data_IF_434626719095
#
_entry.id   IF_434626719095
#
_cell.length_a   1.000
_cell.length_b   1.000
_cell.length_c   1.000
_cell.angle_alpha   90.00
_cell.angle_beta   90.00
_cell.angle_gamma   90.00
#
_symmetry.space_group_name_H-M   'P 1'
#
loop_
_entity.id
_entity.type
_entity.pdbx_description
1 polymer ?
#
# COMPACT_ATOMS: atom_id res chain seq x y z
N UNK A 1 -17.77 -10.65 14.27
CA UNK A 1 -18.20 -9.32 12.99
C UNK A 1 -17.02 -9.65 11.99
N UNK A 2 -17.65 -9.59 10.49
CA UNK A 2 -17.35 -9.10 9.70
C UNK A 2 -17.47 -7.87 8.84
N UNK A 3 -16.06 -7.37 7.83
CA UNK A 3 -16.22 -6.39 7.53
C UNK A 3 -16.03 -6.37 5.65
N UNK A 4 -16.83 -6.17 5.15
CA UNK A 4 -17.09 -6.16 3.66
C UNK A 4 -16.65 -4.79 3.10
N UNK A 5 -15.39 -5.04 2.60
CA UNK A 5 -15.24 -3.94 1.20
C UNK A 5 -15.94 -3.77 0.05
N UNK A 6 -16.98 -3.30 -0.58
CA UNK A 6 -17.73 -3.27 -1.39
C UNK A 6 -16.13 -3.21 -3.00
N UNK A 7 -15.66 -2.52 -3.02
CA UNK A 7 -14.68 -2.03 -3.94
C UNK A 7 -15.67 -1.74 -5.22
N UNK A 8 -14.92 -2.15 -6.35
CA UNK A 8 -15.57 -2.24 -7.61
C UNK A 8 -16.38 -3.28 -7.89
N UNK A 9 -15.69 -4.97 -7.48
CA UNK A 9 -16.74 -5.43 -7.75
C UNK A 9 -18.03 -5.46 -7.35
N UNK A 10 -18.68 -4.75 -6.20
CA UNK A 10 -19.92 -4.89 -5.75
C UNK A 10 -20.25 -5.59 -4.82
N UNK A 11 -19.39 -6.29 -3.77
CA UNK A 11 -19.61 -7.20 -2.49
C UNK A 11 -20.38 -6.42 -1.84
N UNK A 12 -21.57 -7.51 -1.01
CA UNK A 12 -22.11 -7.39 0.14
C UNK A 12 -23.23 -6.38 -0.24
N UNK A 13 -23.90 -6.82 -1.07
CA UNK A 13 -25.69 -6.57 -1.84
C UNK A 13 -26.31 -7.67 -1.31
N UNK A 14 -26.42 -7.36 0.41
CA UNK A 14 -27.04 -8.97 1.04
C UNK A 14 -28.58 -8.08 0.78
N UNK A 15 -28.97 -9.47 0.47
CA UNK A 15 -30.84 -9.46 0.42
C UNK A 15 -31.74 -8.97 1.95
N UNK A 16 -30.83 -8.80 3.16
CA UNK A 16 -31.03 -8.86 4.49
C UNK A 16 -30.09 -8.62 5.50
N UNK A 17 -30.06 -7.08 6.04
CA UNK A 17 -28.75 -6.87 6.81
C UNK A 17 -28.65 -7.32 7.71
N UNK A 18 -27.74 -7.72 8.30
CA UNK A 18 -26.85 -8.99 9.26
C UNK A 18 -26.01 -7.72 10.37
N UNK A 19 -26.15 -8.11 11.92
CA UNK A 19 -26.00 -6.94 12.91
C UNK A 19 -24.28 -7.87 12.96
N UNK A 20 -23.93 -8.61 11.90
CA UNK A 20 -22.46 -9.08 12.18
C UNK A 20 -22.11 -8.54 11.01
N UNK A 21 -22.42 -7.90 10.42
CA UNK A 21 -21.55 -7.46 8.96
C UNK A 21 -21.49 -6.36 9.09
N UNK A 22 -20.42 -5.64 8.72
CA UNK A 22 -20.71 -4.12 7.75
C UNK A 22 -19.89 -3.97 6.80
N UNK A 23 -20.50 -3.54 5.41
CA UNK A 23 -20.37 -3.36 4.32
C UNK A 23 -19.93 -2.00 4.62
N UNK A 24 -19.19 -1.35 3.82
CA UNK A 24 -18.74 -0.32 3.86
C UNK A 24 -17.97 -0.04 1.98
N UNK A 25 -18.33 1.41 1.88
CA UNK A 25 -17.36 1.52 0.61
C UNK A 25 -15.94 1.66 0.42
N UNK A 26 -15.25 3.05 0.33
CA UNK A 26 -13.30 3.10 0.26
C UNK A 26 -13.52 3.69 1.77
N UNK A 27 -12.27 2.66 2.23
CA UNK A 27 -11.44 3.10 3.58
C UNK A 27 -10.27 2.96 3.89
N UNK A 28 -9.63 3.92 4.00
CA UNK A 28 -7.61 3.15 4.14
C UNK A 28 -7.62 2.50 4.85
N UNK A 29 -6.71 1.55 4.46
CA UNK A 29 -6.42 0.34 4.84
C UNK A 29 -5.26 0.40 5.75
N UNK A 30 -4.33 1.03 6.37
CA UNK A 30 -4.16 1.98 7.13
C UNK A 30 -4.53 1.95 8.41
N UNK A 31 -5.15 2.50 8.05
CA UNK A 31 -6.47 2.99 9.31
C UNK A 31 -7.17 1.44 10.07
N UNK A 32 -8.11 0.91 8.88
CA UNK A 32 -8.67 -0.07 9.38
C UNK A 32 -8.02 -1.02 9.32
N UNK A 33 -7.00 -1.85 8.88
CA UNK A 33 -6.63 -3.17 8.72
C UNK A 33 -6.04 -3.19 11.12
N UNK A 34 -5.44 -2.09 11.40
CA UNK A 34 -5.12 -2.07 12.92
C UNK A 34 -6.29 -2.35 13.24
N UNK A 35 -7.49 -2.29 12.90
CA UNK A 35 -8.91 -2.46 13.66
C UNK A 35 -9.39 -4.23 13.42
N UNK A 36 -8.39 -4.63 13.05
CA UNK A 36 -8.91 -6.29 12.67
C UNK A 36 -8.09 -7.30 12.83
N UNK A 37 -9.07 -8.81 12.85
CA UNK A 37 -7.77 -9.70 13.41
C UNK A 37 -6.98 -10.43 12.50
N UNK A 38 -7.40 -10.53 11.27
CA UNK A 38 -7.21 -10.81 9.76
C UNK A 38 -7.66 -10.24 8.88
N UNK A 39 -7.02 -10.44 7.39
CA UNK A 39 -7.82 -10.05 6.36
C UNK A 39 -7.61 -11.11 4.76
N UNK A 40 -8.90 -10.89 4.10
CA UNK A 40 -9.18 -11.71 3.25
C UNK A 40 -8.82 -10.87 1.90
N UNK A 41 -7.61 -11.01 1.10
CA UNK A 41 -8.06 -9.82 -0.06
C UNK A 41 -7.33 -10.50 -1.50
N UNK A 42 -6.99 -9.95 -2.47
CA UNK A 42 -7.14 -10.06 -3.93
C UNK A 42 -5.44 -10.92 -3.98
N UNK A 43 -4.35 -10.07 -2.97
CA UNK A 43 -3.13 -10.03 -2.86
C UNK A 43 -2.19 -8.92 -4.29
N UNK A 44 -3.08 -7.79 -4.30
CA UNK A 44 -1.74 -6.47 -4.56
C UNK A 44 -1.50 -6.28 -3.56
N UNK A 45 0.29 -5.85 -4.06
CA UNK A 45 1.64 -5.25 -3.58
C UNK A 45 1.15 -4.75 -1.92
N UNK A 46 0.72 -3.28 -2.63
CA UNK A 46 0.01 -2.07 -1.49
C UNK A 46 -1.16 -2.78 -0.61
N UNK A 47 -1.83 -4.02 -0.60
CA UNK A 47 -2.87 -3.78 0.39
C UNK A 47 -2.19 -5.75 1.29
N UNK A 48 -1.08 -6.02 0.74
CA UNK A 48 -0.35 -7.06 1.58
C UNK A 48 0.99 -6.53 2.30
N UNK A 49 1.43 -5.39 1.79
CA UNK A 49 2.37 -4.45 2.88
C UNK A 49 1.15 -4.18 3.65
N UNK A 50 -0.14 -3.38 3.55
CA UNK A 50 -0.70 -2.77 4.70
C UNK A 50 -1.28 -3.86 5.40
N UNK A 51 -1.79 -4.67 5.32
CA UNK A 51 -2.39 -5.95 6.01
C UNK A 51 -0.82 -6.48 6.35
N UNK A 52 0.28 -6.80 6.17
CA UNK A 52 0.79 -7.06 7.17
C UNK A 52 1.90 -6.37 7.98
N UNK A 53 2.16 -5.12 7.51
CA UNK A 53 2.34 -3.36 8.66
C UNK A 53 1.52 -3.58 9.71
N UNK A 54 0.35 -3.84 9.99
CA UNK A 54 -0.73 -4.21 10.97
C UNK A 54 -0.87 -5.47 11.42
N UNK A 55 0.14 -5.89 11.60
CA UNK A 55 0.41 -7.22 12.02
C UNK A 55 -0.76 -8.17 11.65
N UNK A 56 -1.67 -8.19 10.48
CA UNK A 56 -2.68 -8.65 10.11
C UNK A 56 -2.39 -9.91 9.65
N UNK A 57 -2.96 -11.58 10.17
CA UNK A 57 -2.92 -12.77 9.61
C UNK A 57 -3.64 -12.21 8.08
N UNK A 58 -3.22 -12.55 6.72
CA UNK A 58 -3.84 -12.87 5.80
C UNK A 58 -3.71 -13.73 5.16
N UNK A 59 -4.84 -14.19 4.29
CA UNK A 59 -5.28 -14.91 3.21
C UNK A 59 -5.70 -14.29 1.99
N UNK A 60 -4.73 -14.34 0.74
CA UNK A 60 -4.47 -14.23 -0.27
C UNK A 60 -5.95 -15.01 -1.21
N UNK A 61 -6.23 -14.21 -2.46
CA UNK A 61 -7.16 -15.00 -2.93
C UNK A 61 -6.59 -14.10 -4.64
N UNK A 62 -5.96 -14.59 -5.12
CA UNK A 62 -5.14 -14.10 -6.44
C UNK A 62 -6.11 -14.35 -7.49
N UNK A 63 -5.85 -13.61 -8.58
CA UNK A 63 -6.80 -13.66 -9.72
C UNK A 63 -5.94 -13.21 -11.04
N UNK A 64 -5.00 -12.33 -10.97
CA UNK A 64 -4.08 -11.94 -11.99
C UNK A 64 -2.80 -11.05 -11.30
N UNK A 65 -1.78 -10.94 -12.86
CA UNK A 65 -0.61 -10.22 -11.97
C UNK A 65 0.07 -11.01 -11.05
N UNK A 66 0.76 -10.11 -9.95
CA UNK A 66 1.85 -10.40 -9.33
C UNK A 66 1.27 -11.03 -7.77
N UNK A 67 -0.52 -10.95 -7.91
CA UNK A 67 -0.98 -11.63 -6.69
C UNK A 67 -0.84 -13.23 -6.07
N UNK A 68 -0.57 -13.89 -6.71
CA UNK A 68 -0.19 -14.95 -6.75
C UNK A 68 1.36 -14.90 -5.53
N UNK A 69 1.89 -14.70 -6.50
CA UNK A 69 3.51 -14.00 -5.58
C UNK A 69 3.75 -13.47 -4.47
N UNK A 70 2.63 -12.72 -3.75
CA UNK A 70 2.43 -12.27 -2.87
C UNK A 70 1.86 -13.08 -1.74
N UNK A 71 1.04 -13.93 -2.36
CA UNK A 71 0.18 -15.27 -1.65
C UNK A 71 1.40 -16.30 -1.17
N UNK A 72 2.12 -16.77 -2.22
CA UNK A 72 3.23 -17.47 -1.63
C UNK A 72 4.05 -16.79 -0.93
N UNK A 73 4.67 -15.76 -0.78
CA UNK A 73 4.97 -14.83 0.05
C UNK A 73 4.77 -14.54 1.91
N UNK A 74 3.49 -14.33 1.25
CA UNK A 74 2.10 -14.84 2.91
C UNK A 74 2.20 -15.69 3.20
N UNK A 75 2.28 -17.13 2.50
CA UNK A 75 2.05 -18.33 2.77
C UNK A 75 3.44 -19.07 3.19
N UNK A 76 4.78 -18.62 3.04
CA UNK A 76 6.31 -18.89 3.39
C UNK A 76 6.75 -18.57 4.50
N UNK A 77 6.07 -17.29 4.82
CA UNK A 77 6.56 -16.52 6.09
C UNK A 77 5.48 -16.96 7.30
N UNK A 78 4.63 -17.61 6.71
CA UNK A 78 3.54 -18.50 7.91
C UNK A 78 2.97 -17.26 8.24
N UNK A 79 2.31 -16.25 7.78
CA UNK A 79 1.04 -15.55 8.05
C UNK A 79 0.23 -15.25 7.39
N UNK A 80 -0.46 -16.48 6.53
CA UNK A 80 -1.56 -17.08 5.97
C UNK A 80 -1.57 -18.12 5.35
N UNK A 81 -2.60 -18.95 5.14
CA UNK A 81 -2.67 -20.03 4.48
C UNK A 81 -1.95 -20.19 3.06
N UNK A 82 -2.22 -20.76 2.32
CA UNK A 82 -1.74 -21.09 0.92
C UNK A 82 -2.37 -20.16 0.50
N UNK A 83 -2.53 -20.04 -0.76
CA UNK A 83 -3.09 -19.05 -1.34
C UNK A 83 -4.51 -19.88 -2.36
N UNK A 84 -5.46 -19.03 -2.40
CA UNK A 84 -6.99 -19.86 -2.99
C UNK A 84 -6.91 -19.66 -3.88
N UNK A 85 -6.74 -19.30 -4.89
CA UNK A 85 -7.10 -19.08 -6.79
C UNK A 85 -8.52 -19.03 -6.36
N UNK A 86 -8.79 -17.84 -7.33
CA UNK A 86 -10.09 -17.03 -7.38
C UNK A 86 -11.41 -18.36 -8.31
N UNK A 87 -11.02 -19.47 -8.73
CA UNK A 87 -11.65 -20.52 -9.49
C UNK A 87 -11.72 -21.15 -8.63
N UNK A 88 -10.75 -21.66 -7.68
CA UNK A 88 -11.49 -22.80 -6.00
C UNK A 88 -12.01 -22.11 -5.16
N UNK A 89 -12.45 -20.92 -5.05
CA UNK A 89 -12.58 -19.95 -3.99
C UNK A 89 -13.97 -20.59 -3.74
N UNK A 90 -14.08 -21.10 -2.14
CA UNK A 90 -15.37 -21.58 -2.10
C UNK A 90 -15.63 -21.42 -0.40
N UNK A 91 -16.55 -21.41 0.46
CA UNK A 91 -17.29 -21.27 1.75
C UNK A 91 -15.92 -22.18 2.28
N UNK A 92 -16.16 -23.47 2.71
CA UNK A 92 -15.22 -23.95 2.70
C UNK A 92 -13.64 -23.40 3.14
N UNK A 93 -12.97 -23.33 2.10
CA UNK A 93 -11.81 -23.12 1.36
C UNK A 93 -11.81 -21.71 2.68
N UNK A 94 -12.64 -20.93 2.62
CA UNK A 94 -12.45 -18.96 3.57
C UNK A 94 -12.71 -19.56 4.74
N UNK A 95 -13.61 -20.91 4.80
CA UNK A 95 -13.60 -21.03 6.66
C UNK A 95 -12.19 -21.33 7.39
N UNK A 96 -11.71 -22.45 6.31
CA UNK A 96 -9.99 -23.05 6.96
C UNK A 96 -9.14 -21.88 6.74
N UNK A 97 -9.40 -21.10 6.06
CA UNK A 97 -8.30 -20.00 6.22
C UNK A 97 -8.45 -19.35 6.84
N UNK A 98 -9.90 -18.62 7.50
CA UNK A 98 -10.01 -17.87 8.75
C UNK A 98 -9.63 -18.93 10.33
N UNK A 99 -9.94 -20.10 10.08
CA UNK A 99 -9.58 -20.39 11.28
C UNK A 99 -7.86 -20.36 11.38
N UNK A 100 -7.39 -20.88 10.26
CA UNK A 100 -5.99 -20.90 10.30
C UNK A 100 -5.25 -19.63 10.90
N UNK A 101 -5.97 -18.48 10.04
CA UNK A 101 -5.40 -17.24 10.31
C UNK A 101 -5.65 -16.76 11.75
N UNK A 102 -6.72 -17.02 12.86
CA UNK A 102 -6.95 -16.86 13.87
C UNK A 102 -6.52 -17.85 15.29
N UNK A 103 -5.31 -18.60 14.68
CA UNK A 103 -4.73 -18.92 15.86
C UNK A 103 -3.24 -18.63 16.25
N UNK A 104 -3.27 -18.73 17.43
CA UNK A 104 -2.34 -17.69 18.14
C UNK A 104 -1.02 -17.50 17.56
N UNK A 105 -0.29 -18.50 16.79
CA UNK A 105 0.90 -18.74 16.59
C UNK A 105 0.98 -17.76 15.47
N UNK A 106 -0.30 -17.85 14.14
CA UNK A 106 -0.04 -17.19 12.82
C UNK A 106 -0.10 -15.87 13.21
N UNK A 107 -0.79 -15.37 14.43
CA UNK A 107 -0.71 -13.79 14.73
C UNK A 107 0.52 -13.21 15.30
N UNK A 108 1.05 -14.26 16.20
CA UNK A 108 2.65 -13.56 16.81
C UNK A 108 3.81 -13.51 15.41
N UNK A 109 3.62 -14.47 13.99
CA UNK A 109 4.34 -14.72 13.25
C UNK A 109 4.22 -13.44 12.40
N UNK A 110 2.77 -12.75 12.62
CA UNK A 110 2.46 -11.66 12.13
C UNK A 110 2.98 -10.51 12.58
N UNK A 111 3.02 -10.23 14.03
CA UNK A 111 3.48 -8.85 14.63
C UNK A 111 5.26 -9.59 14.83
N UNK A 112 5.85 -10.29 14.27
CA UNK A 112 7.48 -10.61 14.47
C UNK A 112 7.54 -9.61 12.94
N UNK A 113 6.94 -10.20 12.12
CA UNK A 113 7.28 -9.56 10.48
C UNK A 113 6.76 -8.31 10.59
N UNK A 114 5.71 -7.55 10.85
CA UNK A 114 5.22 -6.37 10.80
C UNK A 114 6.69 -5.77 11.80
N UNK A 115 7.23 -6.54 12.79
CA UNK A 115 8.27 -5.48 13.85
C UNK A 115 9.31 -5.23 12.56
N UNK A 116 9.88 -6.15 11.66
CA UNK A 116 10.88 -6.64 10.70
C UNK A 116 10.70 -5.04 9.57
N UNK A 117 9.42 -4.92 9.50
CA UNK A 117 8.97 -4.24 8.65
C UNK A 117 8.63 -3.03 8.56
N UNK A 118 9.00 -2.35 10.00
CA UNK A 118 9.06 -1.06 10.56
C UNK A 118 10.28 -0.51 10.59
N UNK A 119 11.12 -1.66 10.95
CA UNK A 119 13.24 -1.04 10.66
C UNK A 119 13.79 -1.07 9.47
N UNK A 120 12.54 -1.62 8.09
CA UNK A 120 12.95 -0.99 7.00
C UNK A 120 12.58 0.40 6.72
N UNK A 121 13.53 1.43 6.12
CA UNK A 121 13.56 2.25 5.44
C UNK A 121 13.84 2.22 3.31
N UNK A 122 13.10 1.56 3.14
CA UNK A 122 12.58 1.33 2.00
C UNK A 122 12.45 2.65 0.81
N UNK A 123 11.77 4.37 1.54
CA UNK A 123 11.94 5.03 0.98
C UNK A 123 12.78 5.63 0.77
N UNK A 124 13.97 6.64 1.79
CA UNK A 124 15.25 6.56 1.83
C UNK A 124 16.24 5.40 0.36
N UNK A 125 16.06 4.50 0.67
CA UNK A 125 16.65 3.08 -0.15
C UNK A 125 16.50 2.86 -1.40
N UNK A 126 15.25 3.26 -1.74
CA UNK A 126 14.87 3.89 -3.17
C UNK A 126 15.55 5.15 -3.96
N UNK A 127 15.34 6.48 -2.63
CA UNK A 127 15.94 7.42 -3.33
C UNK A 127 17.91 7.58 -3.37
N UNK A 128 17.85 6.79 -2.70
CA UNK A 128 19.44 6.88 -3.29
C UNK A 128 19.87 5.94 -4.27
N UNK A 129 19.02 5.06 -4.44
CA UNK A 129 19.20 3.99 -5.68
C UNK A 129 18.73 4.67 -7.30
N UNK A 130 17.48 5.49 -7.09
CA UNK A 130 17.50 6.77 -8.23
C UNK A 130 18.96 7.55 -8.33
N UNK A 131 18.99 7.96 -7.51
CA UNK A 131 19.88 9.46 -7.54
C UNK A 131 21.25 8.84 -8.09
N UNK A 132 21.78 7.45 -7.49
CA UNK A 132 22.70 7.06 -7.86
C UNK A 132 22.96 6.48 -9.12
N UNK A 133 21.49 6.01 -10.15
CA UNK A 133 21.71 5.94 -11.38
C UNK A 133 21.19 7.09 -12.01
N UNK A 134 21.12 8.64 -11.93
CA UNK A 134 20.56 9.66 -12.55
C UNK A 134 21.90 10.15 -12.91
N UNK A 135 21.44 9.73 -14.90
CA UNK A 135 22.74 10.75 -15.29
C UNK A 135 23.33 11.90 -14.64
N UNK A 136 24.59 12.35 -14.30
CA UNK A 136 24.73 13.62 -14.04
C UNK A 136 24.28 14.51 -15.07
N UNK A 137 23.75 15.16 -14.87
CA UNK A 137 23.57 16.39 -16.23
C UNK A 137 25.28 17.27 -16.16
N UNK A 138 26.41 16.57 -16.93
CA UNK A 138 27.52 17.78 -16.72
C UNK A 138 26.78 19.42 -17.38
N UNK A 139 25.97 19.72 -16.16
CA UNK A 139 26.54 20.87 -15.66
C UNK A 139 27.99 21.49 -16.74
N UNK A 140 28.29 22.38 -17.79
CA UNK A 140 28.84 22.56 -18.55
C UNK A 140 30.27 23.03 -17.62
N UNK A 141 31.08 22.46 -17.41
CA UNK A 141 32.54 23.03 -16.55
C UNK A 141 32.76 24.17 -17.89
N UNK A 142 32.81 24.62 -18.77
CA UNK A 142 33.00 25.62 -19.65
C UNK A 142 31.91 26.45 -19.96
N UNK A 143 30.64 26.46 -19.20
CA UNK A 143 29.90 28.01 -19.32
C UNK A 143 30.89 28.95 -18.51
N UNK A 144 30.98 29.99 -18.81
CA UNK A 144 31.92 31.44 -18.27
C UNK A 144 31.19 31.48 -17.03
N UNK A 145 31.86 32.19 -16.05
CA UNK A 145 31.11 32.57 -14.82
C UNK A 145 29.83 34.01 -15.21
N UNK A 146 28.77 33.69 -14.81
CA UNK A 146 27.49 34.63 -14.45
C UNK A 146 28.15 36.02 -14.39
N UNK A 147 27.99 36.89 -15.14
CA UNK A 147 28.71 38.23 -15.61
C UNK A 147 27.72 38.96 -14.18
N UNK A 148 28.32 39.41 -12.89
CA UNK A 148 27.32 39.90 -12.26
C UNK A 148 26.70 41.52 -12.77
N UNK A 149 25.73 41.16 -12.79
CA UNK A 149 24.42 42.17 -12.70
C UNK A 149 25.33 43.81 -12.95
N UNK A 150 25.48 44.50 -14.14
CA UNK A 150 25.50 46.07 -14.14
C UNK A 150 24.68 46.37 -13.09
N UNK A 151 25.11 47.26 -11.82
CA UNK A 151 24.46 48.55 -10.94
C UNK A 151 23.52 49.03 -11.75
N UNK A 152 23.72 49.71 -13.46
CA UNK A 152 22.19 50.20 -13.65
C UNK A 152 21.20 49.18 -13.94
N UNK A 153 20.92 48.16 -14.20
CA UNK A 153 19.85 47.04 -14.08
C UNK A 153 18.40 47.42 -13.21
N UNK A 154 18.75 47.57 -11.67
CA UNK A 154 18.32 47.84 -10.82
C UNK A 154 17.10 48.88 -10.96
N UNK A 155 17.25 49.82 -11.99
CA UNK A 155 16.13 51.11 -12.16
C UNK A 155 15.38 50.66 -13.09
N UNK A 156 14.83 49.83 -13.06
CA UNK A 156 13.73 49.49 -13.94
C UNK A 156 12.30 51.09 -13.93
N UNK A 157 11.62 51.57 -14.67
CA UNK A 157 10.75 53.03 -14.15
C UNK A 157 9.73 51.98 -13.67
N UNK A 158 9.49 52.37 -12.26
CA UNK A 158 7.94 52.47 -11.67
C UNK A 158 6.78 53.65 -12.15
N UNK A 159 5.70 53.17 -13.22
CA UNK A 159 4.27 53.27 -13.38
C UNK A 159 3.83 52.41 -14.48
N UNK A 160 2.79 51.59 -13.81
CA UNK A 160 1.49 52.59 -13.10
C UNK A 160 0.79 51.13 -12.64
N UNK A 161 0.76 50.98 -11.56
CA UNK A 161 -1.24 50.37 -11.42
C UNK A 161 -2.35 51.05 -12.04
N UNK A 162 -2.97 50.26 -12.12
CA UNK A 162 -4.21 50.59 -12.51
C UNK A 162 -5.14 49.63 -13.37
N UNK A 163 -5.86 48.73 -13.25
CA UNK A 163 -6.69 47.78 -13.84
C UNK A 163 -7.69 46.29 -13.59
N UNK A 164 -8.74 46.39 -13.10
CA UNK A 164 -9.44 45.53 -12.71
C UNK A 164 -10.69 45.52 -14.17
N UNK A 165 -10.78 44.24 -14.52
CA UNK A 165 -11.86 43.29 -14.36
C UNK A 165 -11.68 41.96 -15.31
#
# INVERSE_FOLDING_TARGET
RGIINKGWGGLGTLAEPKDSIYVLDNCPHDWLFLQCKAVVHHGGAGTTAAGLKAACPTTIVPFFGDQQFWGDRVHARGVGPVPIPVEQFNLQKLVDAMKFMLEPEVKQKAVELAKAMESEDGVTGAVRAFLKHLPSSKADENSPPPTPPGFLEFLGPVSKCLGCS
#
